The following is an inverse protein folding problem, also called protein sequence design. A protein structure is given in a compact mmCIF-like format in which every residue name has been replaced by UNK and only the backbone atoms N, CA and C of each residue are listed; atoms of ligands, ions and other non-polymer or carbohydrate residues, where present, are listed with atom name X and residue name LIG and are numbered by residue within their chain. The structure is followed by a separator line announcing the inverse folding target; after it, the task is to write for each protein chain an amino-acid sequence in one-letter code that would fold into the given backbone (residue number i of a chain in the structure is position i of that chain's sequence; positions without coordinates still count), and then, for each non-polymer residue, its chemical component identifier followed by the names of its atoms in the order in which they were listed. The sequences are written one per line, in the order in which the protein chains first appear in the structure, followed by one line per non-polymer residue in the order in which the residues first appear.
data_IF_429909712277
#
_entry.id   IF_429909712277
#
_cell.length_a   1.000
_cell.length_b   1.000
_cell.length_c   1.000
_cell.angle_alpha   90.00
_cell.angle_beta   90.00
_cell.angle_gamma   90.00
#
_symmetry.space_group_name_H-M   'P 1'
#
loop_
_entity.id
_entity.type
_entity.pdbx_description
1 polymer ?
#
# COMPACT_ATOMS: atom_id res chain seq x y z
N UNK A 1 44.82 13.13 -7.21
CA UNK A 1 44.39 11.85 -6.64
C UNK A 1 43.89 10.71 -7.78
N UNK A 2 43.97 10.01 -6.74
CA UNK A 2 43.57 8.98 -7.65
C UNK A 2 42.30 9.05 -8.02
N UNK A 3 41.90 8.37 -9.75
CA UNK A 3 40.25 8.60 -9.57
C UNK A 3 39.53 7.38 -8.82
N UNK A 4 39.16 8.22 -7.53
CA UNK A 4 38.19 6.82 -7.06
C UNK A 4 36.96 6.87 -8.17
N UNK A 5 36.57 5.50 -8.44
CA UNK A 5 35.24 5.55 -9.14
C UNK A 5 34.23 6.14 -8.91
N UNK A 6 33.92 7.54 -9.32
CA UNK A 6 32.81 8.08 -8.74
C UNK A 6 31.70 6.67 -8.68
N UNK A 7 30.68 6.99 -7.84
CA UNK A 7 29.41 5.55 -7.90
C UNK A 7 28.21 6.03 -8.42
N UNK A 8 28.06 5.81 -9.32
CA UNK A 8 26.86 5.89 -10.22
C UNK A 8 25.94 6.56 -9.86
N UNK A 9 25.09 7.69 -10.09
CA UNK A 9 24.04 8.37 -9.15
C UNK A 9 22.73 7.33 -9.38
N UNK A 10 21.81 7.31 -8.61
CA UNK A 10 20.89 6.88 -8.25
C UNK A 10 19.84 7.28 -9.14
N UNK A 11 19.21 6.56 -10.52
CA UNK A 11 18.22 7.60 -11.25
C UNK A 11 17.26 6.68 -11.35
N UNK A 12 15.95 7.52 -10.96
CA UNK A 12 14.60 7.09 -11.37
C UNK A 12 14.01 8.03 -11.79
N UNK A 13 13.12 6.95 -13.07
CA UNK A 13 12.24 7.72 -14.30
C UNK A 13 10.49 7.65 -13.39
N UNK A 14 10.07 8.57 -13.95
CA UNK A 14 8.43 8.86 -13.52
C UNK A 14 8.11 8.90 -14.63
N UNK A 15 7.06 8.39 -15.40
CA UNK A 15 6.84 7.94 -16.44
C UNK A 15 4.84 8.50 -16.40
N UNK A 16 4.14 9.42 -16.15
CA UNK A 16 3.18 10.15 -16.02
C UNK A 16 3.23 11.06 -14.89
N UNK A 17 3.46 12.17 -14.96
CA UNK A 17 3.03 13.57 -14.36
C UNK A 17 2.33 13.98 -13.73
N UNK A 18 1.25 12.85 -13.20
CA UNK A 18 -0.09 13.39 -12.73
C UNK A 18 -0.36 13.51 -11.53
N UNK A 19 -1.32 13.12 -10.70
CA UNK A 19 -1.45 13.71 -9.12
C UNK A 19 -0.70 12.92 -8.55
N UNK A 20 -0.30 11.78 -8.85
CA UNK A 20 -0.19 10.37 -8.35
C UNK A 20 1.96 10.44 -8.64
N UNK A 21 2.31 10.65 -9.88
CA UNK A 21 3.45 10.78 -10.25
C UNK A 21 4.02 11.67 -9.88
N UNK A 22 3.39 13.11 -9.45
CA UNK A 22 3.84 14.41 -9.14
C UNK A 22 4.15 14.47 -7.50
N UNK A 23 3.05 13.71 -6.77
CA UNK A 23 3.29 13.84 -4.94
C UNK A 23 4.49 12.43 -4.81
N UNK A 24 4.44 11.77 -5.99
CA UNK A 24 5.36 10.42 -5.61
C UNK A 24 6.89 11.68 -5.75
N UNK A 25 7.32 11.63 -7.28
CA UNK A 25 8.39 12.78 -7.24
C UNK A 25 9.09 13.25 -5.99
N UNK A 26 7.60 14.60 -5.51
CA UNK A 26 8.11 15.22 -4.33
C UNK A 26 8.28 14.53 -3.22
N UNK A 27 7.67 13.35 -2.73
CA UNK A 27 8.20 12.25 -1.95
C UNK A 27 9.40 11.51 -1.87
N UNK A 28 9.87 11.11 -2.89
CA UNK A 28 11.43 11.38 -3.25
C UNK A 28 12.14 12.25 -2.90
N UNK A 29 11.87 13.59 -3.37
CA UNK A 29 12.98 14.63 -3.27
C UNK A 29 12.57 15.22 -1.25
N UNK A 30 11.55 15.13 -0.79
CA UNK A 30 11.65 15.47 0.55
C UNK A 30 12.42 14.25 1.29
N UNK A 31 12.43 12.93 0.96
CA UNK A 31 13.44 12.09 1.54
C UNK A 31 14.49 11.95 1.45
N UNK A 32 15.31 12.43 0.37
CA UNK A 32 16.84 11.83 0.01
C UNK A 32 16.48 10.64 -1.07
N UNK A 33 15.74 10.09 -1.39
CA UNK A 33 15.86 9.23 -1.88
C UNK A 33 16.44 8.64 -3.00
N UNK A 34 16.71 9.35 -4.36
CA UNK A 34 17.22 9.25 -5.42
C UNK A 34 18.11 10.35 -6.00
N UNK A 35 19.13 10.18 -6.86
CA UNK A 35 19.92 11.36 -7.13
C UNK A 35 19.75 12.13 -8.49
N UNK A 36 19.16 11.50 -8.88
CA UNK A 36 18.45 11.82 -10.36
C UNK A 36 16.94 11.11 -10.40
N UNK A 37 16.14 12.15 -10.83
CA UNK A 37 14.55 11.92 -11.04
C UNK A 37 14.45 12.64 -12.50
N UNK A 38 13.92 11.99 -13.13
CA UNK A 38 13.49 12.04 -14.72
C UNK A 38 12.17 12.00 -14.93
N UNK A 39 11.38 13.33 -15.14
CA UNK A 39 9.86 13.28 -15.09
C UNK A 39 9.75 13.70 -16.92
N UNK A 40 8.68 12.04 -17.01
CA UNK A 40 8.23 11.87 -18.28
C UNK A 40 6.89 11.83 -18.63
N UNK A 41 6.25 13.07 -19.31
CA UNK A 41 4.94 13.00 -19.77
C UNK A 41 4.78 13.46 -21.31
N UNK A 42 3.66 12.92 -21.97
CA UNK A 42 3.13 13.17 -23.13
C UNK A 42 3.42 14.82 -23.13
N UNK A 43 2.12 15.01 -22.24
CA UNK A 43 2.35 16.89 -22.17
C UNK A 43 3.54 17.20 -21.71
N UNK A 44 4.58 17.89 -22.76
CA UNK A 44 5.69 18.11 -22.19
C UNK A 44 5.98 19.33 -21.52
N UNK A 45 5.05 20.03 -21.41
CA UNK A 45 5.13 21.71 -20.47
C UNK A 45 4.37 21.49 -19.14
N UNK A 46 3.75 20.36 -19.11
CA UNK A 46 3.45 19.75 -17.67
C UNK A 46 4.66 18.99 -17.14
N UNK A 47 5.28 18.32 -17.86
CA UNK A 47 6.35 17.82 -17.66
C UNK A 47 7.57 19.03 -16.90
N UNK A 48 7.85 19.87 -17.89
CA UNK A 48 8.59 21.17 -17.57
C UNK A 48 8.20 21.86 -16.34
N UNK A 49 6.59 21.86 -16.34
CA UNK A 49 6.43 23.28 -15.26
C UNK A 49 6.78 21.86 -13.74
N UNK A 50 5.89 20.84 -14.08
CA UNK A 50 6.25 20.11 -12.52
C UNK A 50 7.87 20.11 -12.25
N UNK A 51 8.49 20.27 -13.00
CA UNK A 51 10.25 19.81 -13.15
C UNK A 51 10.78 21.39 -12.07
N UNK A 52 9.82 22.13 -12.83
CA UNK A 52 10.60 23.70 -12.08
C UNK A 52 9.99 23.90 -10.62
N UNK A 53 8.80 23.42 -10.41
CA UNK A 53 8.14 23.57 -9.10
C UNK A 53 8.52 22.76 -7.94
N UNK A 54 9.76 21.89 -8.40
CA UNK A 54 9.97 20.50 -7.44
C UNK A 54 11.73 21.45 -7.04
N UNK A 55 12.25 21.92 -8.61
CA UNK A 55 13.55 23.08 -8.05
C UNK A 55 13.60 23.70 -7.76
N UNK A 56 12.38 24.13 -7.51
CA UNK A 56 12.45 25.70 -6.26
C UNK A 56 12.39 24.60 -4.67
N UNK A 57 12.41 23.88 -5.00
CA UNK A 57 12.57 23.49 -3.06
C UNK A 57 14.02 22.81 -2.91
N UNK A 58 15.07 22.95 -3.90
CA UNK A 58 16.21 22.43 -3.75
C UNK A 58 17.18 22.93 -3.07
N UNK A 59 17.24 24.35 -2.31
CA UNK A 59 17.81 24.77 -1.25
C UNK A 59 17.30 24.44 0.01
N UNK A 60 15.94 23.71 0.22
CA UNK A 60 15.33 23.25 1.82
C UNK A 60 16.04 21.90 1.83
N UNK A 61 16.46 21.04 0.55
CA UNK A 61 16.24 19.70 0.73
C UNK A 61 17.77 19.13 0.50
N UNK A 62 18.09 17.60 0.30
CA UNK A 62 19.21 17.07 -0.35
C UNK A 62 18.88 17.03 -0.93
N UNK A 63 20.54 17.43 -2.26
CA UNK A 63 21.38 17.56 -3.39
C UNK A 63 20.30 16.41 -4.36
N UNK A 64 19.57 16.19 -5.06
CA UNK A 64 18.99 15.73 -6.47
C UNK A 64 18.78 16.39 -7.51
N UNK A 65 19.36 15.57 -8.60
CA UNK A 65 18.77 16.27 -9.91
C UNK A 65 17.73 15.51 -10.73
N UNK A 66 16.93 17.15 -10.81
CA UNK A 66 15.44 16.81 -11.11
C UNK A 66 15.25 17.56 -12.86
N UNK A 67 14.78 17.15 -13.85
CA UNK A 67 14.57 17.39 -15.19
C UNK A 67 13.18 17.03 -15.64
N UNK A 68 12.38 17.75 -16.77
CA UNK A 68 11.46 17.13 -17.20
C UNK A 68 12.45 16.30 -18.59
N UNK A 69 12.57 15.56 -18.88
CA UNK A 69 12.73 14.17 -20.12
C UNK A 69 12.06 13.58 -21.06
N UNK A 70 12.89 12.73 -22.16
CA UNK A 70 11.65 11.91 -23.11
C UNK A 70 11.89 10.77 -22.52
N UNK A 71 11.37 10.05 -23.72
CA UNK A 71 11.50 8.26 -23.03
C UNK A 71 12.80 7.85 -23.37
N UNK A 72 13.62 8.40 -23.89
CA UNK A 72 15.27 8.04 -24.42
C UNK A 72 16.25 8.18 -22.79
N UNK A 73 15.73 9.09 -22.12
CA UNK A 73 16.08 9.57 -20.39
C UNK A 73 15.37 8.38 -19.54
N UNK A 74 15.09 7.26 -19.73
CA UNK A 74 15.04 6.05 -19.16
C UNK A 74 16.02 5.60 -19.36
N UNK A 75 17.20 5.58 -20.40
CA UNK A 75 18.43 5.20 -20.43
C UNK A 75 19.24 4.90 -18.97
N UNK A 76 19.81 4.07 -18.74
CA UNK A 76 20.62 3.58 -16.98
C UNK A 76 19.55 4.18 -15.88
N UNK A 77 18.44 4.09 -15.72
CA UNK A 77 17.71 3.89 -14.93
C UNK A 77 17.80 3.17 -14.36
N UNK A 78 17.54 2.99 -12.94
CA UNK A 78 17.72 2.09 -12.00
C UNK A 78 16.30 1.34 -11.69
N UNK A 79 15.44 2.73 -11.20
CA UNK A 79 13.77 2.22 -11.42
C UNK A 79 13.34 3.43 -12.36
N UNK A 80 11.90 2.65 -13.44
CA UNK A 80 10.92 3.18 -14.02
C UNK A 80 9.43 3.02 -12.99
N UNK A 81 9.44 4.45 -13.06
CA UNK A 81 8.04 3.92 -12.73
C UNK A 81 6.85 4.21 -13.41
N UNK A 82 5.99 3.43 -13.30
CA UNK A 82 4.71 4.30 -14.18
C UNK A 82 3.59 4.33 -13.76
N UNK A 83 3.21 5.66 -13.61
CA UNK A 83 1.76 6.01 -13.40
C UNK A 83 1.14 6.54 -14.44
N UNK A 84 1.45 6.27 -15.53
CA UNK A 84 0.62 6.87 -16.63
C UNK A 84 -0.68 6.02 -16.73
N UNK A 85 -1.50 6.53 -17.28
CA UNK A 85 -2.65 5.74 -17.45
C UNK A 85 -4.02 6.85 -17.60
N UNK A 86 -5.28 6.51 -17.82
CA UNK A 86 -6.40 6.57 -18.08
C UNK A 86 -7.44 6.54 -16.94
N UNK A 87 -8.07 7.09 -16.57
CA UNK A 87 -9.15 7.12 -15.39
C UNK A 87 -10.15 6.61 -16.30
N UNK A 88 -11.32 5.71 -15.41
CA UNK A 88 -12.94 5.44 -16.35
C UNK A 88 -13.16 7.12 -16.03
N UNK A 89 -14.08 6.64 -17.52
CA UNK A 89 -14.95 7.79 -18.03
C UNK A 89 -16.53 7.83 -17.25
N UNK A 90 -17.45 8.07 -17.10
CA UNK A 90 -18.68 8.02 -16.63
C UNK A 90 -19.30 7.65 -18.36
N UNK A 91 -19.86 6.19 -18.19
CA UNK A 91 -20.27 5.07 -19.63
C UNK A 91 -18.96 4.57 -19.73
N UNK A 92 -17.78 4.22 -19.56
CA UNK A 92 -17.32 3.44 -19.93
C UNK A 92 -16.91 2.19 -19.36
N UNK A 93 -17.16 0.84 -19.78
CA UNK A 93 -16.94 -0.63 -19.48
C UNK A 93 -15.69 -0.58 -18.22
N UNK A 94 -15.20 -1.55 -17.62
CA UNK A 94 -14.09 -1.79 -17.06
C UNK A 94 -12.81 -2.54 -17.97
N UNK A 95 -13.73 -2.96 -19.06
CA UNK A 95 -12.87 -4.03 -20.07
C UNK A 95 -12.33 -2.51 -21.34
N UNK A 96 -13.06 -1.55 -21.49
CA UNK A 96 -12.72 -0.05 -21.88
C UNK A 96 -11.59 0.21 -21.26
N UNK A 97 -11.85 0.38 -20.03
CA UNK A 97 -10.72 0.94 -19.23
C UNK A 97 -9.19 -0.20 -19.69
N UNK A 98 -9.48 -0.77 -19.14
CA UNK A 98 -8.07 -2.27 -19.18
C UNK A 98 -7.69 -2.21 -20.19
N UNK A 99 -8.20 -2.04 -21.68
CA UNK A 99 -7.82 -2.12 -22.80
C UNK A 99 -7.20 -1.00 -23.40
N UNK A 100 -7.60 0.16 -22.88
CA UNK A 100 -6.70 1.02 -23.18
C UNK A 100 -5.38 1.85 -22.26
N UNK A 101 -5.32 1.05 -20.70
CA UNK A 101 -4.42 1.09 -20.25
C UNK A 101 -3.37 0.13 -20.44
N UNK A 102 -3.74 -1.08 -20.71
CA UNK A 102 -2.80 -1.60 -21.47
C UNK A 102 -2.50 -1.78 -22.97
N UNK A 103 -2.57 -0.86 -23.67
CA UNK A 103 -1.76 -0.02 -24.98
C UNK A 103 -0.82 0.80 -24.05
N UNK A 104 -1.06 1.98 -23.14
CA UNK A 104 -0.56 2.67 -22.63
C UNK A 104 0.43 1.99 -21.49
N UNK A 105 0.53 1.17 -21.05
CA UNK A 105 1.53 0.59 -20.40
C UNK A 105 2.52 -0.39 -21.40
N UNK A 106 1.71 -1.10 -21.83
CA UNK A 106 2.01 -1.87 -23.00
C UNK A 106 3.38 -1.02 -23.96
N UNK A 107 3.34 0.14 -24.31
CA UNK A 107 3.84 0.83 -25.53
C UNK A 107 5.41 1.33 -24.47
N UNK A 108 4.40 1.54 -23.00
CA UNK A 108 6.02 2.36 -22.34
C UNK A 108 6.62 0.82 -22.03
N UNK A 109 6.29 0.22 -21.42
CA UNK A 109 6.75 -1.08 -20.77
C UNK A 109 7.73 -1.32 -22.50
N UNK A 110 7.86 -1.54 -23.19
CA UNK A 110 8.54 -2.18 -24.71
C UNK A 110 9.24 -1.21 -24.90
N UNK A 111 9.37 0.16 -24.87
CA UNK A 111 10.12 0.93 -25.05
C UNK A 111 11.21 1.04 -23.53
N UNK A 112 10.71 1.15 -22.70
CA UNK A 112 11.90 0.86 -21.05
C UNK A 112 12.79 -0.45 -21.39
N UNK A 113 11.49 -1.64 -21.87
CA UNK A 113 12.97 -3.05 -22.19
C UNK A 113 13.68 -2.64 -23.03
N UNK A 114 13.99 -1.80 -24.08
CA UNK A 114 14.59 -1.90 -25.60
C UNK A 114 15.66 -0.81 -25.12
N UNK A 115 15.52 0.35 -23.93
CA UNK A 115 15.94 1.93 -23.55
C UNK A 115 17.18 1.16 -22.53
N UNK A 116 16.00 0.49 -21.49
CA UNK A 116 16.81 0.29 -20.40
C UNK A 116 16.47 -1.23 -19.74
N UNK A 117 17.28 -1.76 -20.19
CA UNK A 117 17.12 -3.71 -20.12
C UNK A 117 17.59 -3.79 -18.83
N UNK A 118 18.19 -2.65 -17.80
CA UNK A 118 18.66 -3.30 -15.91
C UNK A 118 17.78 -2.50 -15.71
N UNK A 119 16.27 -1.92 -15.75
CA UNK A 119 16.01 -1.43 -15.28
C UNK A 119 15.13 -2.01 -13.93
N UNK A 120 14.88 -1.70 -13.00
CA UNK A 120 12.81 -2.18 -12.43
C UNK A 120 12.18 -1.63 -12.63
N UNK A 121 11.05 -2.19 -12.96
CA UNK A 121 9.43 -1.64 -13.62
C UNK A 121 8.89 -1.63 -12.48
N UNK A 122 8.64 -0.61 -12.07
CA UNK A 122 7.34 -0.39 -11.34
C UNK A 122 6.11 0.37 -11.54
N UNK A 123 5.00 -0.52 -11.18
CA UNK A 123 3.80 -0.05 -12.13
C UNK A 123 2.69 0.22 -11.24
N UNK A 124 1.98 1.27 -11.40
CA UNK A 124 1.27 1.87 -10.40
C UNK A 124 -0.40 2.08 -11.18
N UNK A 125 0.07 1.95 -12.40
CA UNK A 125 -1.40 2.29 -13.64
C UNK A 125 -2.53 1.11 -13.05
N UNK A 126 -3.88 1.91 -12.32
CA UNK A 126 -4.72 0.68 -12.34
C UNK A 126 -5.59 0.25 -14.09
N UNK A 127 -6.04 -0.98 -13.74
CA UNK A 127 -6.26 -2.05 -12.32
C UNK A 127 -4.62 -2.56 -12.48
N UNK A 128 -3.71 -2.20 -11.47
CA UNK A 128 -2.37 -2.32 -11.67
C UNK A 128 -2.42 -3.68 -11.65
N UNK A 129 -2.51 -4.91 -10.96
CA UNK A 129 -2.03 -6.56 -11.47
C UNK A 129 -2.05 -6.84 -12.70
N UNK A 130 -3.61 -6.41 -13.08
CA UNK A 130 -3.18 -6.84 -15.27
C UNK A 130 -2.31 -6.30 -15.34
N UNK A 131 -2.13 -4.68 -15.50
CA UNK A 131 -1.67 -3.78 -16.11
C UNK A 131 0.36 -3.89 -15.51
N UNK A 132 0.48 -4.77 -14.36
CA UNK A 132 1.42 -5.60 -14.37
C UNK A 132 2.50 -6.81 -15.33
N UNK A 133 0.92 -7.26 -15.29
CA UNK A 133 1.10 -8.78 -16.52
C UNK A 133 1.26 -8.31 -17.67
N UNK A 134 0.80 -7.22 -18.10
CA UNK A 134 1.16 -6.17 -19.49
C UNK A 134 2.15 -5.81 -19.80
N UNK A 135 2.67 -5.53 -18.66
CA UNK A 135 4.03 -4.87 -18.48
C UNK A 135 5.18 -5.83 -18.91
N UNK A 136 5.19 -6.88 -17.80
CA UNK A 136 5.96 -8.28 -18.21
C UNK A 136 5.66 -9.21 -19.44
N UNK A 137 4.68 -8.88 -19.99
CA UNK A 137 4.77 -9.60 -21.42
C UNK A 137 5.49 -8.79 -22.64
N UNK A 138 5.38 -7.52 -21.96
CA UNK A 138 5.84 -6.38 -23.37
C UNK A 138 6.85 -6.21 -23.00
N UNK A 139 7.45 -5.88 -21.66
CA UNK A 139 8.82 -5.27 -21.45
C UNK A 139 10.22 -6.24 -22.11
N UNK A 140 9.89 -7.90 -21.76
CA UNK A 140 10.76 -8.52 -21.82
C UNK A 140 12.01 -8.68 -20.80
N UNK A 141 11.47 -8.17 -19.82
CA UNK A 141 12.09 -8.22 -18.66
C UNK A 141 12.05 -9.42 -17.57
N UNK A 142 12.65 -9.55 -17.03
CA UNK A 142 12.57 -10.63 -16.09
C UNK A 142 11.22 -10.70 -15.15
N UNK A 143 10.78 -11.39 -14.72
CA UNK A 143 9.69 -11.01 -13.68
C UNK A 143 10.19 -10.68 -12.33
N UNK A 144 11.39 -11.31 -11.72
CA UNK A 144 11.31 -10.15 -10.57
C UNK A 144 11.85 -8.66 -11.12
N UNK A 145 11.98 -8.15 -11.89
CA UNK A 145 12.22 -6.96 -12.66
C UNK A 145 10.76 -6.31 -13.06
N UNK A 146 10.37 -6.97 -12.78
CA UNK A 146 8.28 -6.49 -12.88
C UNK A 146 7.71 -6.45 -11.57
N UNK A 147 7.25 -5.35 -11.12
CA UNK A 147 6.25 -5.09 -9.83
C UNK A 147 5.67 -4.60 -10.14
N UNK A 148 4.51 -4.96 -9.16
CA UNK A 148 3.18 -3.68 -9.39
C UNK A 148 3.14 -3.15 -7.99
N UNK A 149 2.55 -1.70 -7.62
CA UNK A 149 2.67 -1.54 -6.38
C UNK A 149 1.17 -2.41 -5.31
N UNK A 150 0.27 -3.01 -6.21
CA UNK A 150 -0.44 -3.84 -5.07
C UNK A 150 -1.00 -3.58 -3.87
N UNK A 151 -1.49 -4.28 -3.51
CA UNK A 151 -1.98 -4.24 -1.82
C UNK A 151 -1.30 -3.23 -0.63
N UNK A 152 -0.15 -2.57 -1.05
CA UNK A 152 1.16 -2.09 0.10
C UNK A 152 0.13 -1.15 0.64
N UNK A 153 -0.82 -0.38 -0.48
CA UNK A 153 -1.68 0.90 0.18
C UNK A 153 -2.73 0.18 1.21
N UNK A 154 -3.20 -0.48 0.50
CA UNK A 154 -4.59 -1.38 1.09
C UNK A 154 -4.22 -2.04 2.62
N UNK A 155 -2.95 -2.54 2.56
CA UNK A 155 -1.90 -3.05 3.92
C UNK A 155 -1.78 -2.03 4.91
N UNK A 156 -1.29 -0.66 4.56
CA UNK A 156 -1.32 0.68 5.32
C UNK A 156 -2.63 1.16 5.74
N UNK A 157 -3.28 1.21 4.56
CA UNK A 157 -5.15 1.15 5.47
C UNK A 157 -5.53 0.69 6.11
N UNK A 158 -5.23 -0.81 6.50
CA UNK A 158 -6.41 -1.93 7.13
C UNK A 158 -4.87 -2.24 8.69
N UNK A 159 -3.90 -1.88 8.33
CA UNK A 159 -3.22 -1.29 9.51
C UNK A 159 -3.35 0.21 10.21
N UNK A 160 -3.98 1.10 9.83
CA UNK A 160 -4.32 2.30 10.50
C UNK A 160 -5.43 2.09 10.85
N UNK A 161 -6.56 1.67 10.51
CA UNK A 161 -8.10 1.11 10.51
C UNK A 161 -7.83 0.54 12.20
N UNK A 162 -6.91 -0.77 12.47
CA UNK A 162 -6.56 -1.72 13.35
C UNK A 162 -6.15 -0.49 14.27
N UNK A 163 -5.00 0.58 14.32
CA UNK A 163 -4.06 0.91 14.92
C UNK A 163 -5.32 2.08 15.04
N UNK A 164 -6.23 2.57 15.11
CA UNK A 164 -6.88 3.73 15.44
C UNK A 164 -7.98 2.77 16.25
N UNK A 165 -8.65 1.91 15.94
CA UNK A 165 -9.79 0.98 16.95
C UNK A 165 -8.80 0.51 18.20
N UNK A 166 -7.76 0.56 18.00
CA UNK A 166 -7.41 0.13 19.78
C UNK A 166 -6.06 0.73 20.13
N UNK A 167 -6.03 1.98 19.84
CA UNK A 167 -5.17 3.32 20.32
C UNK A 167 -3.77 2.94 19.71
N UNK A 168 -3.42 1.90 18.91
CA UNK A 168 -1.87 1.27 19.05
C UNK A 168 -1.50 2.16 17.29
N UNK A 169 0.02 2.38 17.66
CA UNK A 169 0.60 2.82 15.98
C UNK A 169 0.74 2.13 15.09
N UNK A 170 0.00 2.25 13.74
CA UNK A 170 0.14 1.71 12.62
C UNK A 170 1.12 0.46 12.39
N UNK A 171 2.50 1.22 13.03
CA UNK A 171 3.22 0.77 12.67
C UNK A 171 3.85 -0.69 13.09
N UNK A 172 2.98 -0.58 14.40
CA UNK A 172 3.14 -1.87 15.40
C UNK A 172 2.17 -2.96 15.02
N UNK A 173 1.50 -2.39 13.71
CA UNK A 173 0.48 -3.29 13.41
C UNK A 173 1.10 -4.27 12.35
N UNK A 174 0.72 -6.06 12.58
CA UNK A 174 1.49 -6.46 11.31
C UNK A 174 0.35 -7.43 10.95
N UNK A 175 -0.41 -6.69 10.07
CA UNK A 175 -1.25 -7.26 9.57
C UNK A 175 -1.16 -7.15 7.61
N UNK A 176 -1.54 -7.83 6.69
CA UNK A 176 -1.35 -7.99 5.62
C UNK A 176 -2.53 -8.21 4.97
N UNK A 177 -3.25 -6.96 3.74
CA UNK A 177 -4.27 -7.45 2.51
C UNK A 177 -3.65 -8.03 1.14
N UNK A 178 -4.19 -9.13 0.42
CA UNK A 178 -3.31 -9.74 -0.43
C UNK A 178 -4.16 -9.98 -1.35
N UNK A 179 -4.42 -10.49 -2.57
CA UNK A 179 -5.26 -10.63 -3.71
C UNK A 179 -4.97 -9.41 -5.02
N UNK A 180 -5.87 -9.09 -5.08
CA UNK A 180 -6.35 -8.45 -6.00
C UNK A 180 -6.45 -7.06 -5.73
N UNK A 181 -5.35 -6.09 -5.80
CA UNK A 181 -5.99 -4.88 -5.46
C UNK A 181 -7.25 -4.15 -6.09
N UNK A 182 -8.13 -4.35 -5.27
CA UNK A 182 -9.89 -4.21 -5.67
C UNK A 182 -10.58 -4.89 -5.18
N UNK A 183 -11.69 -4.92 -5.62
CA UNK A 183 -13.10 -5.36 -5.06
C UNK A 183 -12.52 -7.27 -4.65
N UNK A 184 -11.91 -7.63 -5.16
CA UNK A 184 -11.52 -8.93 -4.73
C UNK A 184 -10.55 -9.62 -3.53
N UNK A 185 -10.07 -8.16 -2.69
CA UNK A 185 -8.71 -7.81 -1.90
C UNK A 185 -9.54 -8.90 -0.89
N UNK A 186 -8.01 -9.75 -0.19
CA UNK A 186 -8.45 -10.55 1.23
C UNK A 186 -7.81 -9.96 2.62
N UNK A 187 -8.08 -9.54 3.38
CA UNK A 187 -7.28 -9.51 4.38
C UNK A 187 -7.06 -11.05 5.07
N UNK A 188 -5.18 -11.10 5.24
CA UNK A 188 -4.92 -12.66 5.76
C UNK A 188 -5.19 -12.42 7.45
N UNK A 189 -6.32 -12.07 7.75
CA UNK A 189 -6.95 -12.05 9.40
C UNK A 189 -5.81 -13.41 10.12
N UNK A 190 -5.94 -14.69 10.13
CA UNK A 190 -5.13 -15.79 9.79
C UNK A 190 -3.61 -15.64 10.69
N UNK A 191 -3.13 -14.44 10.03
CA UNK A 191 -1.56 -14.24 9.87
C UNK A 191 -1.72 -12.33 10.53
N UNK A 192 -2.21 -12.25 10.94
CA UNK A 192 -2.58 -10.48 11.62
C UNK A 192 -2.00 -10.63 12.98
N UNK A 193 -1.19 -9.89 13.72
CA UNK A 193 -0.53 -9.67 14.92
C UNK A 193 -0.23 -8.25 15.20
N UNK A 194 -0.06 -8.39 16.62
CA UNK A 194 0.31 -7.25 17.48
C UNK A 194 1.13 -7.97 17.84
N UNK A 195 3.09 -7.07 18.05
CA UNK A 195 3.62 -8.02 19.22
C UNK A 195 3.88 -9.11 19.22
N UNK A 196 3.42 -9.60 18.13
CA UNK A 196 3.37 -11.21 17.75
C UNK A 196 2.17 -11.81 18.47
N UNK A 197 1.21 -11.55 18.95
CA UNK A 197 -0.06 -11.64 19.98
C UNK A 197 -1.12 -11.83 18.53
N UNK A 198 -1.73 -12.92 17.94
CA UNK A 198 -2.94 -13.28 17.36
C UNK A 198 -3.68 -12.01 17.27
N UNK A 199 -4.01 -11.02 15.89
CA UNK A 199 -4.99 -10.04 16.18
C UNK A 199 -6.45 -10.17 17.24
N UNK A 200 -6.98 -11.57 16.62
CA UNK A 200 -8.43 -12.63 17.63
C UNK A 200 -8.01 -12.73 18.93
N UNK A 201 -7.24 -12.22 19.84
CA UNK A 201 -7.02 -12.17 20.86
C UNK A 201 -7.10 -10.67 21.74
N UNK A 202 -7.15 -9.93 20.91
CA UNK A 202 -7.44 -8.47 21.70
C UNK A 202 -9.01 -8.20 21.36
N UNK A 203 -9.79 -8.98 21.77
CA UNK A 203 -11.11 -8.88 21.97
C UNK A 203 -12.07 -8.36 20.93
N UNK A 204 -11.35 -8.46 19.80
CA UNK A 204 -11.94 -7.93 18.45
C UNK A 204 -13.46 -9.43 18.06
N UNK A 205 -14.39 -8.79 18.00
CA UNK A 205 -15.01 -9.58 17.37
C UNK A 205 -15.68 -10.23 15.58
N UNK A 206 -15.72 -11.53 15.00
CA UNK A 206 -15.60 -11.58 13.62
C UNK A 206 -16.64 -10.36 12.78
N UNK A 207 -17.53 -9.79 13.20
CA UNK A 207 -18.03 -8.56 12.90
C UNK A 207 -17.58 -6.60 12.73
N UNK A 208 -16.54 -6.57 13.92
CA UNK A 208 -15.49 -6.06 14.10
C UNK A 208 -14.52 -6.11 13.17
N UNK A 209 -14.12 -6.97 12.55
CA UNK A 209 -12.78 -7.13 11.88
C UNK A 209 -13.28 -6.92 10.61
N UNK A 210 -14.33 -7.87 10.09
CA UNK A 210 -15.18 -7.63 9.12
C UNK A 210 -15.31 -5.95 8.42
N UNK A 211 -16.12 -5.22 9.30
CA UNK A 211 -16.48 -3.55 9.53
C UNK A 211 -15.35 -3.02 8.88
N UNK A 212 -13.77 -3.27 9.67
CA UNK A 212 -13.01 -2.46 9.60
C UNK A 212 -12.29 -2.89 8.19
N UNK A 213 -12.71 -3.72 7.55
CA UNK A 213 -12.03 -4.65 6.47
C UNK A 213 -13.00 -4.04 5.18
N UNK A 214 -14.16 -3.82 5.49
CA UNK A 214 -15.31 -3.04 4.77
C UNK A 214 -14.46 -1.25 4.33
N UNK A 215 -14.41 -1.30 5.59
CA UNK A 215 -14.21 0.44 5.46
C UNK A 215 -12.87 0.59 4.58
N UNK A 216 -11.63 -0.37 4.91
CA UNK A 216 -10.07 -0.59 4.18
C UNK A 216 -10.74 -0.22 2.53
N UNK A 217 -11.41 -1.39 2.28
CA UNK A 217 -11.90 -1.63 0.96
C UNK A 217 -12.79 -0.56 0.01
N UNK A 218 -13.29 0.28 0.90
CA UNK A 218 -14.14 1.71 0.41
C UNK A 218 -13.37 2.65 0.59
N UNK A 219 -12.54 2.89 0.52
CA UNK A 219 -11.79 4.09 1.29
C UNK A 219 -11.32 4.61 0.31
N UNK A 220 -11.01 4.23 -0.97
CA UNK A 220 -10.90 5.17 -2.13
C UNK A 220 -11.91 5.64 -2.33
N UNK A 221 -12.74 4.74 -3.06
CA UNK A 221 -13.92 5.74 -3.44
C UNK A 221 -14.69 6.68 -2.44
N UNK A 222 -14.56 6.47 -1.30
CA UNK A 222 -15.03 7.55 0.00
C UNK A 222 -13.76 8.86 -0.39
N UNK A 223 -12.59 8.40 -0.55
CA UNK A 223 -11.55 9.86 -0.71
C UNK A 223 -12.03 10.65 -1.74
N UNK A 224 -12.32 9.69 -3.07
CA UNK A 224 -12.35 9.95 -4.44
C UNK A 224 -13.35 11.18 -4.54
N UNK A 225 -14.64 10.37 -4.20
CA UNK A 225 -16.16 11.19 -3.70
C UNK A 225 -15.81 12.38 -3.04
N UNK A 226 -14.70 12.66 -1.99
CA UNK A 226 -14.43 14.12 -1.13
C UNK A 226 -13.60 15.38 -2.21
N UNK A 227 -12.65 14.23 -2.48
CA UNK A 227 -11.63 15.38 -3.22
C UNK A 227 -10.69 15.12 -4.90
N UNK A 228 -11.61 13.89 -5.30
CA UNK A 228 -11.57 13.94 -6.65
C UNK A 228 -10.49 12.81 -7.34
N UNK A 229 -9.40 12.77 -5.91
CA UNK A 229 -8.24 11.63 -6.11
C UNK A 229 -7.49 11.03 -4.97
N UNK A 230 -7.43 9.86 -4.89
CA UNK A 230 -5.94 9.41 -4.07
C UNK A 230 -4.83 9.45 -4.15
N UNK A 231 -3.46 10.04 -3.48
CA UNK A 231 -2.18 10.30 -3.90
C UNK A 231 -1.39 10.42 -2.88
N UNK A 232 -1.57 10.57 -1.93
CA UNK A 232 -0.64 10.74 -0.81
C UNK A 232 -0.03 9.59 -0.27
N UNK A 233 -0.99 8.27 0.08
CA UNK A 233 -0.62 7.57 0.51
C UNK A 233 0.03 6.86 -0.29
N UNK A 234 -0.38 6.61 -1.25
CA UNK A 234 0.68 5.57 -1.94
C UNK A 234 1.86 6.30 -2.63
N UNK A 235 1.90 7.56 -2.64
CA UNK A 235 3.26 8.32 -2.97
C UNK A 235 4.12 7.70 -1.91
N UNK A 236 4.27 7.71 -0.80
CA UNK A 236 4.75 7.16 0.34
C UNK A 236 4.87 5.55 0.30
N UNK A 237 4.01 4.82 -0.47
CA UNK A 237 3.71 3.77 -0.35
C UNK A 237 5.24 3.47 -1.48
N UNK A 238 5.27 3.77 -2.28
CA UNK A 238 5.99 3.84 -3.80
C UNK A 238 6.98 4.36 -3.38
N UNK A 239 7.61 5.30 -2.72
CA UNK A 239 9.01 5.55 -2.00
C UNK A 239 9.54 4.89 -0.64
N UNK A 240 8.92 4.20 -0.05
CA UNK A 240 8.83 3.01 0.62
C UNK A 240 9.51 1.79 -0.29
N UNK A 241 9.01 1.05 -1.57
CA UNK A 241 9.40 0.05 -2.22
C UNK A 241 10.91 0.48 -2.85
N UNK A 242 10.77 1.63 -3.56
CA UNK A 242 12.04 2.50 -3.90
C UNK A 242 12.97 2.63 -3.25
N UNK A 243 12.91 3.08 -1.84
CA UNK A 243 13.89 2.84 -0.86
C UNK A 243 14.74 1.52 -0.98
N UNK A 244 13.29 0.26 -0.91
CA UNK A 244 14.04 -0.98 -0.33
C UNK A 244 15.21 -1.27 -1.95
N UNK A 245 14.81 -0.91 -2.92
CA UNK A 245 15.09 -1.29 -4.17
C UNK A 245 16.57 -0.60 -4.25
N UNK A 246 16.88 0.75 -4.32
CA UNK A 246 17.96 1.10 -4.33
C UNK A 246 18.80 1.38 -3.59
N UNK A 247 18.54 1.00 -1.94
CA UNK A 247 19.22 0.56 -0.49
C UNK A 247 19.20 -0.88 -0.54
N UNK A 248 18.69 -1.61 -1.22
CA UNK A 248 18.63 -3.08 -0.87
C UNK A 248 18.37 -3.55 0.41
N UNK A 249 16.90 -2.46 0.65
CA UNK A 249 16.61 -3.07 2.45
C UNK A 249 16.37 -4.12 2.51
N UNK A 250 15.74 -4.94 1.25
CA UNK A 250 15.27 -6.13 1.55
C UNK A 250 14.13 -6.23 2.38
N UNK A 251 13.13 -5.60 2.64
CA UNK A 251 11.87 -5.39 3.06
C UNK A 251 11.33 -6.28 2.45
N UNK A 252 9.65 -6.22 3.70
CA UNK A 252 8.70 -7.11 2.78
C UNK A 252 7.59 -6.13 2.53
N UNK A 253 6.97 -6.27 1.31
CA UNK A 253 5.84 -5.12 0.91
C UNK A 253 4.80 -6.24 0.60
N UNK A 254 3.33 -5.76 0.63
CA UNK A 254 2.67 -6.83 -0.35
C UNK A 254 2.76 -6.16 -1.36
N UNK A 255 3.36 -6.40 -2.51
CA UNK A 255 3.34 -5.71 -3.90
C UNK A 255 2.76 -6.95 -5.13
N UNK A 256 2.45 -6.39 -5.90
CA UNK A 256 2.09 -7.25 -7.32
C UNK A 256 3.27 -7.98 -7.79
N UNK A 257 3.42 -9.21 -7.44
CA UNK A 257 4.20 -10.57 -7.75
C UNK A 257 3.41 -11.28 -8.74
N UNK A 258 4.45 -11.58 -10.09
CA UNK A 258 4.04 -12.86 -10.60
C UNK A 258 3.76 -14.34 -10.02
N UNK A 259 2.99 -14.83 -9.45
CA UNK A 259 2.43 -16.11 -9.11
C UNK A 259 2.45 -17.36 -9.67
N UNK A 260 3.41 -18.35 -9.67
CA UNK A 260 3.61 -19.57 -10.38
C UNK A 260 4.04 -20.70 -9.22
N UNK A 261 3.28 -21.01 -8.53
CA UNK A 261 3.04 -22.12 -7.87
C UNK A 261 1.94 -21.73 -6.39
N UNK A 262 2.64 -20.66 -5.74
CA UNK A 262 2.16 -20.02 -4.58
C UNK A 262 1.01 -20.33 -4.64
N UNK A 263 0.71 -20.51 -3.26
CA UNK A 263 -1.10 -21.06 -2.89
C UNK A 263 -1.45 -21.82 -3.86
N UNK A 264 -0.99 -22.52 -4.64
CA UNK A 264 -1.18 -23.47 -6.05
C UNK A 264 -2.09 -22.45 -6.69
N UNK A 265 -1.53 -21.33 -7.40
CA UNK A 265 -1.89 -20.47 -8.67
C UNK A 265 -1.10 -20.28 -8.76
N UNK A 266 -1.00 -19.67 -10.47
CA UNK A 266 0.52 -19.80 -11.79
C UNK A 266 -0.40 -18.86 -12.47
N UNK A 267 0.51 -18.20 -13.28
CA UNK A 267 0.62 -17.65 -14.39
C UNK A 267 -0.17 -16.21 -14.27
N UNK A 268 -0.31 -15.36 -12.96
CA UNK A 268 -1.13 -14.19 -13.00
C UNK A 268 0.15 -13.19 -11.28
N UNK A 269 -0.49 -11.94 -11.77
CA UNK A 269 -0.10 -11.22 -11.35
C UNK A 269 -1.05 -10.85 -9.61
N UNK A 270 -0.54 -10.86 -8.20
CA UNK A 270 -1.12 -10.93 -7.49
C UNK A 270 -0.72 -9.85 -6.34
N UNK A 271 -1.00 -9.16 -5.44
CA UNK A 271 -0.78 -8.99 -4.24
C UNK A 271 -0.45 -9.43 -3.26
N UNK A 272 0.81 -9.87 -3.01
CA UNK A 272 1.07 -10.61 -1.37
C UNK A 272 2.17 -10.24 -1.07
N UNK A 273 2.86 -10.35 0.34
CA UNK A 273 4.25 -10.58 0.79
C UNK A 273 5.19 -10.65 -0.06
N UNK A 274 6.04 -9.79 -0.57
CA UNK A 274 7.42 -10.14 -1.47
C UNK A 274 8.60 -9.54 -0.51
N UNK A 275 9.74 -9.86 -0.23
CA UNK A 275 10.95 -9.24 -0.32
C UNK A 275 11.48 -8.47 -1.45
N UNK A 276 11.56 -7.40 -1.05
CA UNK A 276 11.67 -6.39 -2.36
C UNK A 276 13.74 -6.15 -2.13
N UNK A 277 14.04 -6.11 -2.88
CA UNK A 277 15.95 -5.52 -2.98
C UNK A 277 16.39 -4.40 -3.92
N UNK A 278 17.13 -4.78 -4.36
CA UNK A 278 18.23 -3.97 -6.17
C UNK A 278 18.05 -5.10 -6.81
N UNK A 279 17.72 -6.22 -7.12
CA UNK A 279 17.26 -7.24 -8.12
C UNK A 279 15.63 -7.11 -8.58
N UNK A 280 15.15 -6.30 -7.69
CA UNK A 280 13.32 -6.70 -7.70
C UNK A 280 12.68 -7.50 -6.55
N UNK A 281 11.63 -8.17 -7.24
CA UNK A 281 11.62 -9.52 -6.18
C UNK A 281 12.48 -10.36 -5.98
N UNK A 282 13.08 -10.63 -4.53
CA UNK A 282 14.22 -11.62 -4.03
C UNK A 282 13.02 -12.81 -3.79
N UNK A 283 12.33 -12.98 -3.51
CA UNK A 283 11.62 -13.70 -2.88
C UNK A 283 9.98 -13.81 -2.52
N UNK A 284 9.13 -14.25 -2.98
CA UNK A 284 7.54 -13.91 -2.71
C UNK A 284 7.70 -14.85 -1.44
N UNK A 285 6.87 -14.65 -0.63
CA UNK A 285 6.34 -15.39 0.60
C UNK A 285 4.77 -15.55 0.70
N UNK A 286 4.53 -16.76 1.09
CA UNK A 286 3.06 -17.62 0.91
C UNK A 286 3.22 -17.39 2.29
N UNK A 287 1.99 -17.10 2.34
CA UNK A 287 1.54 -17.13 4.30
C UNK A 287 0.64 -18.20 4.18
N UNK A 288 1.17 -18.72 5.30
CA UNK A 288 -0.32 -19.89 5.82
C UNK A 288 -1.45 -19.46 6.23
N UNK A 289 -2.37 -19.63 5.19
CA UNK A 289 -3.64 -18.91 4.92
C UNK A 289 -4.33 -19.99 6.09
N UNK A 290 -6.17 -19.64 6.10
CA UNK A 290 -6.83 -20.48 6.15
C UNK A 290 -7.46 -20.89 5.12
N UNK A 291 -8.40 -21.82 5.64
CA UNK A 291 -9.03 -22.55 4.00
C UNK A 291 -10.36 -21.57 3.06
N UNK A 292 -10.51 -20.71 4.14
CA UNK A 292 -11.19 -19.75 3.54
C UNK A 292 -11.11 -18.83 2.97
N UNK A 293 -9.65 -18.25 3.21
CA UNK A 293 -9.14 -17.10 2.98
C UNK A 293 -7.46 -17.67 1.37
N UNK A 294 -7.63 -18.98 1.07
CA UNK A 294 -7.03 -19.26 0.56
C UNK A 294 -7.79 -19.88 -0.92
N UNK A 295 -9.40 -20.16 -0.43
CA UNK A 295 -10.31 -20.15 -1.34
C UNK A 295 -10.51 -18.54 -2.11
N UNK A 296 -10.68 -17.67 -0.67
CA UNK A 296 -10.93 -16.21 -1.10
C UNK A 296 -9.71 -16.20 -2.69
N UNK A 297 -8.38 -16.17 -1.99
CA UNK A 297 -7.17 -15.57 -2.43
C UNK A 297 -7.33 -16.55 -4.40
N UNK A 298 -7.67 -17.90 -4.26
CA UNK A 298 -7.68 -18.48 -5.26
C UNK A 298 -8.65 -17.82 -6.67
N UNK A 299 -10.23 -17.20 -5.74
CA UNK A 299 -11.38 -16.91 -6.92
C UNK A 299 -10.69 -14.77 -7.41
N UNK A 300 -9.86 -15.00 -6.08
CA UNK A 300 -9.25 -13.41 -6.91
C UNK A 300 -8.20 -13.27 -7.97
N UNK A 301 -7.70 -14.41 -7.72
CA UNK A 301 -6.64 -15.17 -9.10
C UNK A 301 -7.40 -15.32 -10.23
N UNK A 302 -8.64 -15.84 -9.96
CA UNK A 302 -9.12 -16.17 -11.30
C UNK A 302 -9.98 -14.93 -12.17
N UNK A 303 -10.60 -14.18 -11.07
CA UNK A 303 -10.66 -12.78 -11.68
C UNK A 303 -9.44 -11.53 -12.38
N UNK A 304 -8.60 -11.97 -11.83
CA UNK A 304 -7.65 -11.21 -13.04
C UNK A 304 -6.93 -11.93 -13.93
N UNK A 305 -7.21 -13.32 -13.91
CA UNK A 305 -7.01 -13.82 -15.29
C UNK A 305 -8.17 -13.82 -16.40
N UNK A 306 -9.18 -13.63 -15.76
CA UNK A 306 -10.12 -13.65 -16.80
C UNK A 306 -10.13 -12.00 -17.39
N UNK A 307 -9.95 -11.24 -16.33
CA UNK A 307 -9.14 -9.84 -17.13
C UNK A 307 -8.15 -9.60 -18.18
N UNK A 308 -7.17 -10.61 -17.99
CA UNK A 308 -5.52 -11.03 -18.61
C UNK A 308 -6.29 -11.56 -20.14
N UNK A 309 -7.35 -12.67 -19.68
CA UNK A 309 -7.93 -13.33 -21.25
C UNK A 309 -8.68 -12.25 -21.83
N UNK A 310 -9.47 -11.58 -21.26
CA UNK A 310 -9.71 -10.76 -21.93
C UNK A 310 -9.04 -9.71 -23.01
N UNK A 311 -7.88 -9.31 -22.89
CA UNK A 311 -6.76 -8.65 -23.20
C UNK A 311 -6.46 -9.23 -24.70
N UNK A 312 -6.91 -10.88 -24.74
CA UNK A 312 -5.84 -11.69 -26.08
C UNK A 312 -4.97 -11.58 -25.99
N UNK A 313 -3.59 -11.11 -25.13
CA UNK A 313 -1.80 -10.86 -25.25
C UNK A 313 -1.92 -12.45 -25.62
N UNK A 314 -0.52 -12.52 -26.43
CA UNK A 314 0.35 -13.83 -26.73
C UNK A 314 0.60 -13.93 -24.99
N UNK A 315 0.66 -15.18 -24.74
CA UNK A 315 1.32 -15.26 -23.27
C UNK A 315 2.77 -14.99 -23.59
N UNK A 316 3.11 -14.41 -22.61
CA UNK A 316 4.99 -14.39 -22.29
C UNK A 316 5.45 -15.39 -22.45
N UNK A 317 6.38 -15.42 -23.76
CA UNK A 317 7.41 -16.56 -24.44
C UNK A 317 7.73 -17.22 -23.48
N UNK A 318 7.65 -18.32 -23.17
CA UNK A 318 8.06 -18.85 -22.01
C UNK A 318 9.90 -18.74 -21.42
N UNK A 319 9.87 -18.05 -20.47
CA UNK A 319 11.13 -17.48 -20.51
C UNK A 319 11.56 -18.91 -19.07
N UNK A 320 11.97 -20.11 -20.26
CA UNK A 320 12.48 -21.92 -19.45
C UNK A 320 13.75 -21.04 -19.04
N UNK A 321 14.34 -20.49 -18.53
CA UNK A 321 15.86 -20.09 -18.22
C UNK A 321 15.81 -20.46 -16.45
N UNK A 322 16.11 -21.60 -16.03
CA UNK A 322 16.55 -22.04 -14.78
C UNK A 322 16.60 -21.03 -13.87
N UNK A 323 15.51 -21.49 -12.68
CA UNK A 323 15.98 -21.17 -11.52
C UNK A 323 17.01 -21.79 -10.70
N UNK A 324 17.59 -20.93 -10.49
CA UNK A 324 18.58 -20.87 -9.04
C UNK A 324 17.72 -20.39 -7.55
N UNK A 325 17.28 -21.46 -6.88
CA UNK A 325 16.66 -21.05 -5.29
C UNK A 325 18.11 -20.54 -4.68
N UNK A 326 18.09 -19.38 -4.22
CA UNK A 326 19.16 -18.63 -3.26
C UNK A 326 18.33 -18.84 -1.94
N UNK A 327 18.20 -19.96 -1.68
CA UNK A 327 18.27 -20.33 -0.10
C UNK A 327 19.35 -20.42 0.54
N UNK A 328 20.02 -19.06 0.37
CA UNK A 328 20.94 -18.99 1.55
C UNK A 328 20.44 -19.07 3.20
N UNK A 329 19.56 -19.27 3.39
CA UNK A 329 18.70 -19.24 5.11
C UNK A 329 18.46 -19.93 5.08
N UNK A 330 18.58 -21.25 5.87
CA UNK A 330 18.00 -22.07 6.65
C UNK A 330 17.62 -21.37 7.86
N UNK A 331 15.83 -21.94 7.88
CA UNK A 331 15.38 -21.34 8.94
C UNK A 331 14.70 -22.52 9.80
N UNK A 332 15.14 -23.73 9.04
CA UNK A 332 14.82 -25.12 9.72
C UNK A 332 15.82 -25.23 11.07
N UNK A 333 16.80 -24.44 11.70
CA UNK A 333 17.13 -24.79 13.19
C UNK A 333 15.68 -24.31 13.99
N UNK A 334 15.18 -25.18 14.80
CA UNK A 334 13.98 -24.91 15.87
C UNK A 334 15.17 -24.13 16.65
N UNK A 335 13.98 -22.93 16.75
CA UNK A 335 14.60 -22.22 17.95
C UNK A 335 13.70 -22.62 19.39
N UNK A 336 13.42 -23.29 19.65
CA UNK A 336 12.96 -23.49 21.27
C UNK A 336 13.00 -22.39 21.98
N UNK A 337 11.47 -22.35 22.48
CA UNK A 337 11.04 -21.02 23.03
C UNK A 337 10.21 -21.74 24.15
N UNK A 338 11.21 -22.67 24.96
CA UNK A 338 10.26 -22.95 26.03
C UNK A 338 9.74 -21.73 27.20
N UNK A 339 8.34 -22.10 27.75
CA UNK A 339 7.49 -21.52 28.03
C UNK A 339 7.77 -21.06 29.00
N UNK A 340 7.62 -19.96 29.78
CA UNK A 340 7.99 -19.37 31.12
C UNK A 340 7.57 -17.58 31.32
N UNK A 341 6.46 -17.43 32.15
CA UNK A 341 6.10 -16.26 33.12
C UNK A 341 5.71 -15.31 32.19
N UNK A 342 4.35 -15.15 32.46
CA UNK A 342 3.14 -13.75 32.55
C UNK A 342 3.42 -13.49 34.08
N UNK A 343 4.08 -12.20 34.44
CA UNK A 343 3.33 -11.52 35.83
C UNK A 343 1.92 -11.12 35.87
N UNK A 344 1.38 -11.00 37.18
CA UNK A 344 -0.02 -10.56 37.04
C UNK A 344 -0.23 -8.96 36.68
N UNK A 345 -1.68 -8.90 36.60
CA UNK A 345 -2.32 -7.32 36.82
C UNK A 345 -2.73 -6.77 38.06
N UNK A 346 -2.61 -5.50 38.13
CA UNK A 346 -2.58 -4.93 39.33
C UNK A 346 -3.97 -4.23 39.05
N UNK A 347 -4.78 -4.30 40.26
CA UNK A 347 -5.87 -3.60 40.84
C UNK A 347 -6.33 -2.15 41.15
N UNK A 348 -7.65 -1.65 41.47
CA UNK A 348 -8.10 0.42 41.14
C UNK A 348 -7.72 0.58 42.76
N UNK A 349 -7.78 1.75 42.34
CA UNK A 349 -8.30 2.78 43.78
C UNK A 349 -7.41 3.64 43.83
N UNK A 350 -7.10 5.28 43.94
CA UNK A 350 -8.24 5.94 44.45
C UNK A 350 -7.63 7.57 43.82
N UNK A 351 -9.19 8.43 42.96
CA UNK A 351 -9.63 9.59 43.81
C UNK A 351 -8.81 10.65 43.50
N UNK A 352 -10.04 12.12 43.32
CA UNK A 352 -10.01 13.48 43.41
C UNK A 352 -9.48 13.69 42.07
N UNK A 353 -9.84 15.32 41.81
CA UNK A 353 -11.68 15.84 42.36
C UNK A 353 -11.67 17.08 41.24
N UNK A 354 -12.67 17.25 40.56
CA UNK A 354 -13.01 18.94 39.54
C UNK A 354 -13.43 19.71 40.00
N UNK A 355 -13.92 21.15 40.05
CA UNK A 355 -14.79 21.73 39.00
C UNK A 355 -14.59 22.53 37.93
N UNK A 356 -15.38 23.43 37.40
CA UNK A 356 -16.09 23.19 35.87
C UNK A 356 -15.53 24.44 34.85
N UNK A 357 -16.22 24.03 33.43
CA UNK A 357 -17.40 24.95 32.67
C UNK A 357 -16.73 25.92 31.99
N UNK A 358 -16.55 26.83 30.85
CA UNK A 358 -17.46 27.35 30.47
C UNK A 358 -17.83 27.11 28.44
N UNK A 359 -18.59 27.46 27.86
CA UNK A 359 -18.99 27.41 26.56
C UNK A 359 -18.81 28.76 26.22
N UNK A 360 -18.57 29.23 24.38
CA UNK A 360 -19.52 29.00 23.34
C UNK A 360 -19.51 29.76 22.95
N UNK A 361 -20.07 29.15 21.16
CA UNK A 361 -20.44 30.18 20.24
C UNK A 361 -19.80 29.56 18.68
N UNK A 362 -20.20 29.25 17.92
CA UNK A 362 -20.19 29.72 16.69
C UNK A 362 -21.47 29.03 15.66
N UNK A 363 -21.95 29.26 15.26
CA UNK A 363 -23.45 29.06 15.03
C UNK A 363 -23.78 29.09 13.15
N UNK A 364 -22.48 29.17 12.80
CA UNK A 364 -22.33 29.35 11.65
C UNK A 364 -21.24 28.49 10.55
N UNK A 365 -20.84 28.14 11.53
CA UNK A 365 -19.74 27.02 11.28
C UNK A 365 -20.60 25.81 11.39
N UNK A 366 -21.31 25.63 11.82
CA UNK A 366 -22.25 24.73 12.22
C UNK A 366 -23.39 23.99 11.07
N UNK A 367 -23.55 24.64 10.18
CA UNK A 367 -24.45 24.59 8.83
C UNK A 367 -22.81 23.60 8.02
N UNK A 368 -22.34 24.19 7.87
CA UNK A 368 -21.19 23.46 6.74
C UNK A 368 -20.46 22.26 7.64
N UNK A 369 -19.74 22.71 8.83
CA UNK A 369 -19.62 21.13 9.92
C UNK A 369 -20.49 20.30 9.93
N UNK A 370 -21.93 20.74 9.97
CA UNK A 370 -23.30 19.21 9.91
C UNK A 370 -22.87 18.71 8.69
N UNK A 371 -22.97 19.34 7.48
CA UNK A 371 -22.23 19.03 5.97
C UNK A 371 -21.43 18.18 6.36
N UNK A 372 -20.16 18.75 6.48
CA UNK A 372 -18.80 17.86 7.08
C UNK A 372 -18.94 16.53 8.01
N UNK A 373 -19.86 16.30 8.75
CA UNK A 373 -19.99 15.62 9.98
C UNK A 373 -21.07 14.79 9.58
N UNK A 374 -22.09 14.86 8.47
CA UNK A 374 -22.97 14.42 7.44
C UNK A 374 -22.28 13.34 6.87
N UNK A 375 -21.31 13.94 6.20
CA UNK A 375 -20.48 12.78 5.09
C UNK A 375 -19.18 12.28 6.25
N UNK A 376 -18.82 12.78 7.27
CA UNK A 376 -18.21 12.15 8.24
C UNK A 376 -19.07 11.10 8.94
N UNK A 377 -19.84 10.76 8.64
CA UNK A 377 -20.44 9.71 9.09
C UNK A 377 -20.17 8.07 8.88
N UNK A 378 -19.30 8.29 8.09
CA UNK A 378 -18.27 6.79 7.33
C UNK A 378 -16.73 7.61 7.75
N UNK A 379 -16.44 8.21 8.63
CA UNK A 379 -15.24 8.82 9.12
C UNK A 379 -15.36 9.23 10.85
N UNK A 380 -15.13 7.90 11.55
CA UNK A 380 -14.55 8.34 13.03
C UNK A 380 -13.14 9.25 12.89
N UNK A 381 -13.55 10.06 13.32
CA UNK A 381 -12.39 11.29 13.44
C UNK A 381 -11.13 10.49 14.31
N UNK A 382 -10.07 10.36 13.81
CA UNK A 382 -8.80 10.18 14.15
C UNK A 382 -8.33 10.22 15.89
N UNK A 383 -8.81 9.13 16.70
CA UNK A 383 -9.08 9.60 18.17
C UNK A 383 -7.22 10.52 18.44
N UNK A 384 -7.69 11.48 18.96
CA UNK A 384 -6.27 11.95 19.56
C UNK A 384 -5.32 11.00 20.42
N UNK A 385 -4.37 10.70 19.97
CA UNK A 385 -3.70 9.60 21.07
C UNK A 385 -4.09 9.61 22.78
N UNK A 386 -4.28 10.62 23.12
CA UNK A 386 -5.02 10.91 24.21
C UNK A 386 -6.46 11.35 24.81
N UNK A 387 -7.63 10.93 23.85
CA UNK A 387 -8.63 10.67 23.57
C UNK A 387 -9.49 9.42 23.66
N UNK A 388 -9.18 9.00 25.40
CA UNK A 388 -9.49 7.95 25.78
C UNK A 388 -10.87 8.18 26.23
N UNK A 389 -11.92 7.90 25.83
CA UNK A 389 -13.12 7.44 26.20
C UNK A 389 -13.50 6.63 27.26
N UNK A 390 -14.13 6.87 28.40
CA UNK A 390 -14.40 5.98 29.38
C UNK A 390 -15.42 5.17 29.21
N UNK A 391 -15.34 3.75 29.31
CA UNK A 391 -16.62 2.76 29.63
C UNK A 391 -17.89 3.00 29.75
N UNK A 392 -18.90 2.58 28.75
CA UNK A 392 -20.48 2.88 29.35
C UNK A 392 -20.84 1.67 30.24
N UNK A 393 -21.45 2.09 31.86
CA UNK A 393 -21.70 0.87 32.26
C UNK A 393 -23.06 0.95 31.62
N UNK A 394 -22.99 -1.04 31.78
CA UNK A 394 -24.30 -1.71 31.66
C UNK A 394 -25.46 -1.36 32.87
N UNK A 395 -26.29 -1.23 32.92
CA UNK A 395 -27.59 -1.15 33.41
C UNK A 395 -27.95 -2.89 33.92
N UNK A 396 -28.02 -2.87 34.81
CA UNK A 396 -29.03 -3.94 35.81
C UNK A 396 -29.10 -3.99 36.97
N UNK A 397 -30.23 -4.08 37.82
CA UNK A 397 -31.13 -3.42 38.56
C UNK A 397 -31.31 -3.74 40.20
N UNK A 398 -31.53 -3.08 41.55
CA UNK A 398 -32.37 -4.00 42.05
C UNK A 398 -33.33 -3.15 42.78
N UNK A 399 -34.49 -3.16 42.45
CA UNK A 399 -35.23 -2.94 43.66
C UNK A 399 -35.57 -3.50 44.89
N UNK A 400 -36.52 -2.99 45.78
CA UNK A 400 -37.26 -3.74 46.71
C UNK A 400 -36.18 -3.41 48.88
N UNK A 401 -36.95 -2.05 48.88
CA UNK A 401 -37.47 -1.75 50.02
C UNK A 401 -36.91 -2.32 51.47
N UNK A 402 -36.60 -2.35 52.41
CA UNK A 402 -37.74 -1.99 53.87
C UNK A 402 -37.29 -0.74 54.90
N UNK A 403 -38.43 -0.45 55.30
CA UNK A 403 -39.00 0.82 56.09
C UNK A 403 -37.92 0.54 57.54
N UNK A 404 -37.70 1.62 58.17
CA UNK A 404 -37.76 2.39 59.30
C UNK A 404 -37.49 1.62 60.71
N UNK A 405 -37.73 2.18 62.15
CA UNK A 405 -37.08 3.94 62.58
C UNK A 405 -36.35 3.85 63.42
N UNK A 406 -36.31 5.62 64.09
CA UNK A 406 -35.64 5.52 65.09
C UNK A 406 -34.46 6.29 65.40
N UNK A 407 -34.02 7.61 65.74
CA UNK A 407 -33.65 8.24 66.54
C UNK A 407 -33.84 10.04 66.16
#
# INVERSE_FOLDING_TARGET
MPNAPFQKPTKVSVIGTGRVGCTYAYTLLLRGTADEICLINDDKEKALGESMDLNHAMSLVERTTIWAGSMHDVADSDLVVISAGSAQKPGETRMDLITKNAAIVGDIAERVGKLAPNAILLVVTNPVDVMSYVALARSGLPRERVIGSGTVLDTARLRYVIGDELGINPQSIHASVIGEHGDSEIPAWSRATIAGTPLRHWALSESHLQSMFEEVRDAAYHIINLKGATFYAIAVALAKITESILRDLRSVYSVSCYIDGEYGVSGVYLGTPAVVGREGILRVIELPLSPEELAAFKKSAEIVKQAIQGLNLKPPAFYKKLFKRVSGFDFSGEIDVGPGHLPPQPSSRLSHGLPPSQSESLATEAQAEQDLQAKAVYYKQPRPIYARRPRRAHARPRGLNRKAPNG
#
